data_IF_473190964509
#
_entry.id   IF_473190964509
#
_cell.length_a   1.000
_cell.length_b   1.000
_cell.length_c   1.000
_cell.angle_alpha   90.00
_cell.angle_beta   90.00
_cell.angle_gamma   90.00
#
_symmetry.space_group_name_H-M   'P 1'
#
loop_
_entity.id
_entity.type
_entity.pdbx_description
1 polymer ?
#
# COMPACT_ATOMS: atom_id res chain seq x y z
N UNK A 1 -17.81 -15.15 27.47
CA UNK A 1 -18.05 -14.37 26.29
C UNK A 1 -17.34 -13.28 25.92
N UNK A 2 -16.50 -12.77 27.33
CA UNK A 2 -15.85 -11.63 27.10
C UNK A 2 -14.67 -11.99 27.13
N UNK A 3 -13.91 -12.69 27.19
CA UNK A 3 -12.80 -13.25 26.94
C UNK A 3 -12.23 -13.66 25.30
N UNK A 4 -13.56 -14.68 24.95
CA UNK A 4 -13.84 -15.21 23.14
C UNK A 4 -13.67 -13.61 22.37
N UNK A 5 -14.42 -12.92 22.92
CA UNK A 5 -14.66 -10.92 22.26
C UNK A 5 -13.48 -10.64 21.97
N UNK A 6 -12.87 -10.29 23.24
CA UNK A 6 -11.62 -9.79 23.30
C UNK A 6 -10.57 -10.57 22.51
N UNK A 7 -10.03 -11.70 22.81
CA UNK A 7 -9.37 -12.70 21.46
C UNK A 7 -9.34 -12.04 20.23
N UNK A 8 -11.19 -12.51 19.85
CA UNK A 8 -10.95 -12.21 18.25
C UNK A 8 -10.45 -10.58 18.00
N UNK A 9 -11.14 -9.55 18.93
CA UNK A 9 -10.81 -8.58 18.36
C UNK A 9 -9.26 -8.01 18.46
N UNK A 10 -8.74 -8.53 19.55
CA UNK A 10 -7.00 -8.55 19.63
C UNK A 10 -6.37 -9.28 18.26
N UNK A 11 -6.68 -10.50 17.83
CA UNK A 11 -6.37 -10.64 16.66
C UNK A 11 -7.18 -10.68 15.65
N UNK A 12 -8.02 -9.78 15.30
CA UNK A 12 -8.28 -8.68 13.96
C UNK A 12 -7.66 -7.58 13.81
N UNK A 13 -7.32 -7.27 14.86
CA UNK A 13 -6.64 -5.94 15.00
C UNK A 13 -4.80 -6.16 15.10
N UNK A 14 -4.39 -7.56 15.31
CA UNK A 14 -3.21 -8.14 15.15
C UNK A 14 -3.17 -8.19 13.74
N UNK A 15 -3.96 -8.87 13.21
CA UNK A 15 -3.93 -9.51 11.70
C UNK A 15 -4.09 -8.22 11.00
N UNK A 16 -4.88 -6.83 11.20
CA UNK A 16 -5.05 -5.83 10.18
C UNK A 16 -3.68 -5.19 10.38
N UNK A 17 -2.70 -4.82 11.47
CA UNK A 17 -1.24 -4.00 11.95
C UNK A 17 -0.43 -4.77 11.28
N UNK A 18 -0.28 -6.00 11.36
CA UNK A 18 0.81 -7.09 11.08
C UNK A 18 0.54 -6.90 8.95
N UNK A 19 -0.40 -7.33 8.25
CA UNK A 19 -0.67 -7.00 7.50
C UNK A 19 -0.87 -5.38 6.94
N UNK A 20 -0.62 -4.75 7.80
CA UNK A 20 -1.06 -3.55 7.53
C UNK A 20 0.46 -2.55 7.53
N UNK A 21 0.99 -2.82 7.73
CA UNK A 21 2.53 -1.98 7.75
C UNK A 21 2.96 -1.84 6.39
N UNK A 22 2.59 -2.24 5.64
CA UNK A 22 3.01 -1.82 3.94
C UNK A 22 2.02 -0.90 3.70
N UNK A 23 1.02 -0.89 3.91
CA UNK A 23 -0.02 0.18 4.29
C UNK A 23 0.33 1.33 4.36
N UNK A 24 0.89 1.52 5.96
CA UNK A 24 1.45 2.51 6.10
C UNK A 24 2.44 3.34 5.90
N UNK A 25 3.31 2.15 5.08
CA UNK A 25 4.03 2.79 4.17
C UNK A 25 3.56 3.27 3.00
N UNK A 26 2.74 2.69 1.83
CA UNK A 26 1.92 3.93 1.19
C UNK A 26 1.28 5.00 1.60
N UNK A 27 0.61 4.92 2.72
CA UNK A 27 -0.38 5.97 3.30
C UNK A 27 1.26 7.69 3.54
N UNK A 28 2.37 7.14 4.04
CA UNK A 28 3.89 7.79 4.49
C UNK A 28 3.59 8.33 2.50
N UNK A 29 4.06 7.77 1.86
CA UNK A 29 4.76 7.37 0.66
C UNK A 29 3.81 8.85 -0.47
N UNK A 30 2.48 8.26 -0.36
CA UNK A 30 1.14 8.97 -1.09
C UNK A 30 0.98 10.62 -0.12
N UNK A 31 1.17 10.56 0.95
CA UNK A 31 1.16 12.24 1.65
C UNK A 31 2.30 13.04 1.51
N UNK A 32 3.91 12.63 1.70
CA UNK A 32 5.10 13.12 1.38
C UNK A 32 5.28 13.80 0.56
N UNK A 33 4.95 14.59 -0.41
CA UNK A 33 5.10 15.08 -2.08
C UNK A 33 4.09 16.46 -1.34
N UNK A 34 2.84 16.39 -0.40
CA UNK A 34 1.73 17.18 0.13
C UNK A 34 2.62 18.49 1.04
N UNK A 35 2.31 19.85 0.61
CA UNK A 35 2.37 20.52 2.10
C UNK A 35 2.09 20.41 3.65
N UNK A 36 3.32 20.49 4.23
CA UNK A 36 3.07 20.03 5.93
C UNK A 36 1.47 20.35 6.36
N UNK A 37 0.41 21.04 5.97
CA UNK A 37 -0.74 21.96 6.66
C UNK A 37 -1.85 20.54 5.51
N UNK A 38 -1.50 20.00 4.24
CA UNK A 38 -2.34 19.23 3.85
C UNK A 38 -2.05 17.42 4.36
N UNK A 39 -0.85 17.35 4.99
CA UNK A 39 0.05 15.93 4.73
C UNK A 39 -1.53 14.97 5.73
N UNK A 40 -1.30 15.91 7.00
CA UNK A 40 -2.53 15.14 7.90
C UNK A 40 -3.96 14.77 7.95
N UNK A 41 -4.29 16.12 7.39
CA UNK A 41 -5.67 15.76 6.03
C UNK A 41 -5.64 14.65 5.15
N UNK A 42 -4.35 14.26 4.40
CA UNK A 42 -4.81 13.73 3.24
C UNK A 42 -4.61 11.77 4.15
N UNK A 43 -3.43 11.87 4.83
CA UNK A 43 -3.49 10.87 5.64
C UNK A 43 -5.17 10.27 6.78
N UNK A 44 -5.23 11.39 7.47
CA UNK A 44 -6.33 10.93 8.04
C UNK A 44 -7.92 10.65 7.22
N UNK A 45 -7.99 11.92 6.50
CA UNK A 45 -9.31 11.30 5.61
C UNK A 45 -8.86 10.29 4.49
N UNK A 46 -7.72 9.85 3.94
CA UNK A 46 -7.27 8.64 2.81
C UNK A 46 -7.82 7.74 3.81
N UNK A 47 -7.03 7.56 5.19
CA UNK A 47 -7.12 6.35 6.25
C UNK A 47 -8.77 5.78 6.52
N UNK A 48 -9.42 6.88 6.71
CA UNK A 48 -10.95 6.93 7.00
C UNK A 48 -11.90 6.45 5.74
N UNK A 49 -11.63 6.62 4.45
CA UNK A 49 -12.39 6.14 3.58
C UNK A 49 -11.59 4.70 2.93
N UNK A 50 -9.95 4.85 3.52
CA UNK A 50 -9.79 3.50 3.13
C UNK A 50 -10.72 2.18 4.38
N UNK A 51 -10.54 2.77 5.58
CA UNK A 51 -10.92 1.47 6.37
C UNK A 51 -12.74 1.63 6.15
N UNK A 52 -13.81 2.61 5.99
CA UNK A 52 -15.11 2.40 5.46
C UNK A 52 -15.19 1.56 3.89
N UNK A 53 -14.23 1.69 2.87
CA UNK A 53 -14.44 0.40 1.89
C UNK A 53 -13.97 -0.62 2.62
N UNK A 54 -13.40 -0.77 3.01
CA UNK A 54 -12.42 -2.07 3.74
C UNK A 54 -13.50 -3.04 4.84
N UNK A 55 -14.79 -2.33 5.38
CA UNK A 55 -15.28 -2.70 6.06
C UNK A 55 -16.48 -3.18 5.05
N UNK A 56 -17.03 -2.56 3.88
CA UNK A 56 -17.72 -2.82 2.92
C UNK A 56 -16.93 -4.11 2.05
N UNK A 57 -15.65 -4.06 1.82
CA UNK A 57 -15.00 -5.21 0.88
C UNK A 57 -15.64 -6.12 2.33
N UNK A 58 -15.16 -6.60 3.49
CA UNK A 58 -15.17 -7.63 4.50
C UNK A 58 -16.34 -8.31 4.39
N UNK A 59 -17.34 -7.49 4.01
CA UNK A 59 -18.98 -8.09 4.32
C UNK A 59 -19.18 -8.44 2.78
N UNK A 60 -18.76 -8.32 1.53
CA UNK A 60 -17.91 -8.41 0.00
C UNK A 60 -17.71 -9.61 -0.69
N UNK A 61 -16.68 -10.07 0.49
CA UNK A 61 -15.46 -10.82 0.55
C UNK A 61 -15.50 -11.73 -0.23
N UNK A 62 -16.57 -12.92 -0.29
CA UNK A 62 -17.09 -13.74 -0.80
C UNK A 62 -17.66 -13.17 -2.01
N UNK A 63 -17.85 -12.47 -2.88
CA UNK A 63 -18.15 -12.25 -4.13
C UNK A 63 -16.84 -11.26 -4.38
N UNK A 64 -15.93 -10.70 -3.65
CA UNK A 64 -14.68 -10.51 -3.82
C UNK A 64 -13.98 -11.53 -4.62
N UNK A 65 -13.85 -12.71 -4.37
CA UNK A 65 -13.12 -13.72 -5.00
C UNK A 65 -13.35 -13.93 -6.75
N UNK A 66 -14.59 -13.47 -6.94
CA UNK A 66 -14.97 -14.07 -8.37
C UNK A 66 -14.73 -12.66 -9.22
N UNK A 67 -14.26 -12.01 -8.60
CA UNK A 67 -13.73 -10.52 -9.51
C UNK A 67 -12.13 -10.77 -10.67
N UNK A 68 -12.60 -11.01 -11.67
CA UNK A 68 -10.80 -11.42 -12.68
C UNK A 68 -9.81 -10.46 -13.12
N UNK A 69 -8.73 -10.05 -12.81
CA UNK A 69 -7.61 -9.10 -12.58
C UNK A 69 -7.88 -8.00 -11.86
N UNK A 70 -8.43 -8.46 -11.02
CA UNK A 70 -8.56 -7.03 -9.18
C UNK A 70 -7.16 -7.39 -9.31
N UNK A 71 -6.53 -8.32 -8.86
CA UNK A 71 -5.09 -8.29 -8.12
C UNK A 71 -4.27 -7.61 -9.11
N UNK A 72 -4.27 -8.46 -10.62
CA UNK A 72 -3.48 -7.69 -12.19
C UNK A 72 -3.80 -6.33 -11.85
N UNK A 73 -4.58 -5.40 -11.78
CA UNK A 73 -4.87 -4.32 -11.85
C UNK A 73 -4.24 -3.13 -10.75
N UNK A 74 -4.37 -3.95 -9.55
CA UNK A 74 -3.68 -3.57 -8.35
C UNK A 74 -2.16 -3.88 -8.35
N UNK A 75 -1.89 -4.89 -8.98
CA UNK A 75 0.10 -4.56 -9.01
C UNK A 75 0.33 -3.59 -10.04
N UNK A 76 0.12 -3.68 -10.96
CA UNK A 76 -0.02 -2.29 -12.35
C UNK A 76 0.16 -1.03 -11.32
N UNK A 77 -1.14 -0.84 -10.86
CA UNK A 77 -1.29 0.72 -9.85
C UNK A 77 -0.46 0.40 -8.65
N UNK A 78 0.41 -0.43 -7.77
CA UNK A 78 1.20 -0.71 -6.90
C UNK A 78 2.84 -0.14 -8.04
N UNK A 79 2.66 -0.44 -8.83
CA UNK A 79 4.12 -0.39 -9.82
C UNK A 79 4.21 1.28 -10.56
N UNK A 80 2.85 1.50 -10.75
CA UNK A 80 3.19 3.09 -10.97
C UNK A 80 3.60 4.13 -9.58
N UNK A 81 2.78 3.53 -8.79
CA UNK A 81 3.22 4.60 -7.04
C UNK A 81 5.08 4.16 -7.31
N UNK A 82 5.34 2.49 -7.03
CA UNK A 82 6.42 2.43 -7.25
C UNK A 82 7.62 3.55 -8.09
N UNK A 83 7.26 3.41 -9.18
CA UNK A 83 8.00 4.41 -10.35
C UNK A 83 8.06 5.83 -9.49
N UNK A 84 6.62 6.06 -9.61
CA UNK A 84 6.43 7.42 -9.39
C UNK A 84 7.34 8.27 -8.16
N UNK A 85 7.24 7.31 -7.23
CA UNK A 85 7.65 7.74 -6.32
C UNK A 85 9.72 7.80 -5.98
N UNK A 86 10.07 6.77 -6.96
CA UNK A 86 11.66 6.96 -7.22
C UNK A 86 12.05 8.24 -8.45
N UNK A 87 10.75 8.46 -9.16
CA UNK A 87 11.28 9.94 -10.21
C UNK A 87 10.69 10.81 -9.60
N UNK A 88 9.76 10.95 -8.59
CA UNK A 88 8.97 12.31 -8.51
C UNK A 88 10.25 13.46 -8.21
N UNK A 89 10.40 14.36 -8.29
CA UNK A 89 11.18 15.51 -8.16
C UNK A 89 10.91 16.75 -6.99
N UNK A 90 11.32 15.84 -6.11
CA UNK A 90 10.94 17.02 -4.62
C UNK A 90 12.11 17.85 -4.19
N UNK A 91 13.54 17.89 -5.08
CA UNK A 91 14.66 18.69 -4.87
C UNK A 91 14.67 20.19 -5.90
N UNK A 92 13.76 20.43 -6.21
CA UNK A 92 13.99 21.67 -7.29
C UNK A 92 13.03 22.66 -6.82
N UNK A 93 13.57 23.63 -6.16
CA UNK A 93 12.86 24.91 -5.43
C UNK A 93 12.38 25.69 -6.17
N UNK A 94 12.16 25.98 -7.61
CA UNK A 94 12.08 26.91 -8.29
C UNK A 94 11.10 26.40 -9.51
N UNK A 95 10.01 25.31 -9.53
CA UNK A 95 9.54 24.91 -10.49
C UNK A 95 7.86 24.94 -9.66
N UNK A 96 6.96 26.22 -10.40
CA UNK A 96 6.02 26.41 -9.97
C UNK A 96 4.40 25.11 -10.49
N UNK A 97 3.64 24.47 -10.13
CA UNK A 97 2.97 23.58 -10.60
C UNK A 97 3.39 22.35 -11.00
N UNK A 98 3.78 21.31 -9.92
CA UNK A 98 3.76 19.65 -9.29
C UNK A 98 3.41 19.12 -8.48
N UNK A 99 3.28 19.99 -7.55
CA UNK A 99 2.85 19.37 -6.25
C UNK A 99 0.85 18.55 -6.23
N UNK A 100 1.63 16.96 -5.64
CA UNK A 100 0.47 15.95 -5.67
C UNK A 100 -0.43 16.67 -4.77
N UNK A 101 -1.90 16.70 -5.19
CA UNK A 101 -2.86 17.54 -4.46
C UNK A 101 -3.43 16.51 -3.37
N UNK A 102 -4.18 16.87 -2.61
CA UNK A 102 -4.59 16.59 -1.88
C UNK A 102 -5.30 15.20 -2.03
N UNK A 103 -6.42 15.33 -2.84
CA UNK A 103 -7.19 14.23 -3.88
C UNK A 103 -6.82 13.26 -4.08
N UNK A 104 -5.86 13.66 -4.79
CA UNK A 104 -4.46 12.68 -5.56
C UNK A 104 -3.99 11.84 -4.75
N UNK A 105 -3.63 12.27 -3.70
CA UNK A 105 -3.03 11.85 -2.56
C UNK A 105 -3.86 10.69 -1.58
N UNK A 106 -5.53 10.87 -1.53
CA UNK A 106 -6.42 10.32 -0.80
C UNK A 106 -6.66 9.38 -1.88
N UNK A 107 -6.67 9.63 -3.18
CA UNK A 107 -7.04 8.47 -4.24
C UNK A 107 -5.96 7.61 -3.79
N UNK A 108 -4.52 8.10 -3.75
CA UNK A 108 -3.62 6.60 -3.87
C UNK A 108 -3.79 6.32 -2.83
N UNK A 109 -4.08 6.58 -1.35
CA UNK A 109 -4.03 5.78 -0.19
C UNK A 109 -5.32 4.60 -0.83
N UNK A 110 -6.48 5.32 -1.33
CA UNK A 110 -8.01 4.54 -1.13
C UNK A 110 -7.40 3.29 -2.12
N UNK A 111 -6.81 3.70 -2.90
CA UNK A 111 -6.91 2.62 -4.06
C UNK A 111 -6.00 1.78 -4.07
N UNK A 112 -4.72 1.97 -3.35
CA UNK A 112 -3.74 1.35 -2.63
C UNK A 112 -4.25 0.38 -1.64
N UNK A 113 -4.88 0.92 -0.96
CA UNK A 113 -5.59 0.00 0.39
C UNK A 113 -6.69 -0.98 0.06
N UNK A 114 -7.50 -0.25 -1.20
CA UNK A 114 -8.42 -1.45 -1.76
C UNK A 114 -7.93 -2.63 -2.03
N UNK A 115 -6.78 -1.89 -2.90
CA UNK A 115 -6.13 -3.56 -4.02
C UNK A 115 -4.67 -4.49 -2.74
N UNK A 116 -4.40 -3.58 -1.91
CA UNK A 116 -3.76 -4.68 -0.47
C UNK A 116 -4.48 -5.06 0.32
N UNK A 117 -5.75 -4.61 0.56
CA UNK A 117 -6.45 -5.24 1.54
C UNK A 117 -7.68 -6.11 1.09
N UNK A 118 -7.29 -6.42 -0.50
CA UNK A 118 -8.23 -8.03 -0.63
C UNK A 118 -7.99 -8.92 -0.06
N UNK A 119 -6.62 -9.37 0.28
CA UNK A 119 -6.18 -10.77 1.17
C UNK A 119 -6.30 -10.43 2.34
N UNK A 120 -6.45 -9.16 2.93
CA UNK A 120 -6.19 -8.96 4.11
C UNK A 120 -7.71 -9.06 4.64
N UNK A 121 -8.73 -8.47 3.94
CA UNK A 121 -10.38 -8.68 3.89
C UNK A 121 -10.49 -10.08 4.60
N UNK A 122 -9.95 -11.18 3.27
CA UNK A 122 -9.97 -12.64 3.30
C UNK A 122 -9.48 -12.78 4.82
N UNK A 123 -8.77 -12.39 5.74
CA UNK A 123 -8.13 -13.00 6.22
C UNK A 123 -8.37 -12.50 7.78
N UNK A 124 -9.50 -11.23 7.82
CA UNK A 124 -9.97 -10.86 8.40
C UNK A 124 -11.47 -11.34 8.90
N UNK A 125 -11.90 -11.64 7.50
CA UNK A 125 -13.63 -12.14 7.36
C UNK A 125 -13.22 -13.59 8.29
N UNK A 126 -12.19 -14.37 7.53
CA UNK A 126 -12.02 -15.95 8.69
C UNK A 126 -11.71 -15.48 10.20
N UNK A 127 -11.08 -14.81 10.59
CA UNK A 127 -11.06 -14.42 11.75
C UNK A 127 -11.83 -13.75 12.92
N UNK A 128 -12.96 -13.27 11.89
CA UNK A 128 -14.49 -12.36 12.78
C UNK A 128 -15.25 -13.83 12.47
N UNK A 129 -15.55 -15.01 12.21
CA UNK A 129 -16.35 -15.99 12.31
C UNK A 129 -17.48 -14.99 11.78
N UNK A 130 -17.76 -14.83 11.32
CA UNK A 130 -19.27 -14.25 10.29
C UNK A 130 -19.75 -12.58 11.75
N UNK A 131 -19.44 -12.54 12.57
CA UNK A 131 -19.67 -11.55 13.46
C UNK A 131 -19.05 -10.18 13.30
N UNK A 132 -19.65 -9.75 12.08
CA UNK A 132 -19.39 -8.72 11.88
C UNK A 132 -18.83 -7.25 12.48
N UNK A 133 -19.90 -7.51 13.90
CA UNK A 133 -19.05 -6.43 15.03
C UNK A 133 -17.63 -6.36 14.99
N UNK A 134 -17.62 -7.25 15.74
CA UNK A 134 -16.08 -7.73 15.82
C UNK A 134 -14.93 -7.12 14.87
N UNK A 135 -15.10 -7.19 13.14
CA UNK A 135 -14.48 -6.55 11.96
C UNK A 135 -14.46 -5.00 12.91
N UNK A 136 -16.10 -4.54 12.42
CA UNK A 136 -16.06 -2.75 12.79
C UNK A 136 -15.21 -2.59 14.30
N UNK A 137 -15.30 -3.28 15.35
CA UNK A 137 -14.41 -2.79 16.28
C UNK A 137 -13.26 -2.92 15.90
N UNK A 138 -12.74 -4.15 15.61
CA UNK A 138 -11.10 -4.27 15.42
C UNK A 138 -10.52 -3.31 14.31
N UNK A 139 -11.05 -3.01 13.30
CA UNK A 139 -10.79 -2.45 12.38
C UNK A 139 -10.94 -0.57 13.13
N UNK A 140 -12.13 0.05 13.71
CA UNK A 140 -12.10 0.82 14.23
C UNK A 140 -10.51 1.30 15.31
N UNK A 141 -10.67 0.37 15.78
CA UNK A 141 -9.02 0.27 17.14
C UNK A 141 -7.89 0.23 16.07
N UNK A 142 -7.48 0.10 14.87
CA UNK A 142 -6.35 0.18 13.82
C UNK A 142 -6.32 1.34 13.55
N UNK A 143 -7.47 2.14 13.61
CA UNK A 143 -7.23 3.23 12.95
C UNK A 143 -6.46 4.52 13.56
N UNK A 144 -5.70 4.57 14.60
CA UNK A 144 -4.90 5.30 15.33
C UNK A 144 -3.71 5.24 15.41
N UNK A 145 -3.38 3.64 14.79
CA UNK A 145 -2.61 3.31 15.30
C UNK A 145 -1.82 3.27 13.61
N UNK A 146 -2.48 2.48 12.95
CA UNK A 146 -2.24 3.26 11.13
C UNK A 146 -2.11 4.40 10.90
N UNK A 147 -2.56 5.67 11.26
CA UNK A 147 -2.84 7.33 11.64
C UNK A 147 -1.13 7.54 12.11
N UNK A 148 -0.80 6.58 13.27
CA UNK A 148 0.32 7.31 14.14
C UNK A 148 1.56 6.46 13.37
N UNK A 149 1.45 5.30 12.78
CA UNK A 149 2.49 4.74 12.19
C UNK A 149 2.53 5.25 11.07
N UNK A 150 1.95 5.72 10.28
CA UNK A 150 2.46 6.16 8.78
C UNK A 150 3.44 7.47 9.16
N UNK A 151 2.34 8.66 10.00
CA UNK A 151 3.10 9.66 10.58
C UNK A 151 4.76 9.15 11.05
N UNK A 152 4.85 8.37 12.04
CA UNK A 152 5.98 8.00 12.49
C UNK A 152 7.01 7.71 10.76
N UNK A 153 6.60 6.91 9.77
CA UNK A 153 6.93 6.45 8.41
C UNK A 153 7.58 7.67 7.50
N UNK A 154 6.42 8.52 7.83
CA UNK A 154 6.95 10.02 7.16
C UNK A 154 7.81 10.72 7.63
N UNK A 155 8.04 10.20 8.67
CA UNK A 155 9.35 11.36 9.74
C UNK A 155 10.40 10.59 9.60
N UNK A 156 10.60 9.40 9.56
CA UNK A 156 11.40 8.77 9.26
C UNK A 156 12.30 8.84 7.63
N UNK A 157 11.66 8.58 6.96
CA UNK A 157 11.64 8.85 5.27
C UNK A 157 12.12 10.46 5.28
N UNK A 158 11.61 11.33 5.77
CA UNK A 158 12.29 12.82 5.64
C UNK A 158 13.44 12.61 6.59
N UNK A 159 14.18 12.58 7.37
CA UNK A 159 15.16 11.84 8.07
C UNK A 159 16.13 11.11 7.39
N UNK A 160 15.63 10.07 7.09
CA UNK A 160 16.31 8.89 6.32
C UNK A 160 15.69 8.98 4.98
N UNK A 161 16.18 9.55 3.83
CA UNK A 161 15.86 9.60 2.03
C UNK A 161 16.16 7.87 1.87
N UNK A 162 16.49 7.12 2.01
CA UNK A 162 17.02 6.03 1.51
C UNK A 162 15.72 5.02 2.30
N UNK A 163 15.08 5.40 2.96
CA UNK A 163 13.83 4.41 3.25
C UNK A 163 13.24 4.37 2.45
N UNK A 164 12.78 5.56 1.73
CA UNK A 164 12.27 5.66 0.46
C UNK A 164 12.17 4.49 -0.70
N UNK A 165 13.65 4.34 -1.14
CA UNK A 165 13.78 3.05 -2.16
C UNK A 165 13.53 1.56 -1.42
N UNK A 166 13.76 1.73 0.02
CA UNK A 166 13.01 0.67 0.70
C UNK A 166 11.47 0.20 1.08
N UNK A 167 10.87 1.55 0.54
CA UNK A 167 9.34 1.49 0.51
C UNK A 167 9.39 1.07 -0.81
N UNK A 168 9.86 1.55 -1.99
CA UNK A 168 9.78 1.39 -3.15
C UNK A 168 9.63 0.04 -3.18
N UNK A 169 10.72 -0.60 -2.51
CA UNK A 169 11.15 -2.24 -3.12
C UNK A 169 9.82 -3.53 -2.11
N UNK A 170 9.63 -2.50 -1.27
CA UNK A 170 8.14 -3.23 -0.79
C UNK A 170 6.73 -3.42 -1.47
N UNK A 171 6.89 -2.06 -2.29
CA UNK A 171 5.96 -2.07 -3.01
C UNK A 171 5.89 -2.57 -4.31
N UNK A 172 7.15 -2.60 -4.93
CA UNK A 172 7.18 -3.32 -6.17
C UNK A 172 7.09 -5.02 -6.13
N UNK A 173 7.18 -5.83 -4.49
CA UNK A 173 7.87 -6.65 -4.50
C UNK A 173 5.90 -6.95 -4.23
N UNK A 174 5.23 -6.30 -3.79
CA UNK A 174 3.83 -6.45 -2.96
C UNK A 174 3.15 -6.29 -4.64
N UNK A 175 3.40 -5.38 -5.34
CA UNK A 175 2.80 -5.78 -6.87
C UNK A 175 3.35 -6.88 -7.85
N UNK A 176 4.72 -7.73 -7.64
CA UNK A 176 4.48 -8.84 -8.05
C UNK A 176 4.30 -9.57 -7.85
N UNK A 177 3.81 -9.85 -6.10
CA UNK A 177 3.30 -10.85 -5.63
C UNK A 177 1.74 -10.82 -6.36
N UNK A 178 1.04 -9.52 -6.49
CA UNK A 178 -0.35 -9.75 -6.43
C UNK A 178 -0.30 -9.83 -8.10
N UNK A 179 0.21 -9.93 -9.30
CA UNK A 179 0.61 -10.04 -10.45
C UNK A 179 0.70 -11.73 -10.87
N UNK A 180 1.46 -12.26 -9.87
CA UNK A 180 1.45 -13.83 -10.10
C UNK A 180 0.45 -14.20 -8.88
N UNK A 181 -0.39 -14.07 -8.49
CA UNK A 181 -1.39 -14.43 -7.62
C UNK A 181 -2.60 -14.69 -8.43
N UNK A 182 -2.93 -13.74 -9.57
CA UNK A 182 -3.79 -13.70 -10.72
C UNK A 182 -4.52 -14.81 -10.92
N UNK A 183 -5.52 -15.53 -10.34
CA UNK A 183 -6.09 -17.08 -10.90
C UNK A 183 -5.97 -17.27 -12.15
N UNK A 184 -6.34 -16.28 -13.08
CA UNK A 184 -6.43 -16.39 -14.48
C UNK A 184 -5.17 -16.64 -14.88
N UNK A 185 -4.49 -16.24 -14.69
CA UNK A 185 -2.49 -16.36 -14.68
C UNK A 185 -2.20 -17.52 -14.26
N UNK A 186 -2.82 -18.61 -13.65
CA UNK A 186 -2.19 -18.89 -12.43
C UNK A 186 -1.57 -20.47 -13.71
N UNK A 187 -2.20 -20.59 -14.47
CA UNK A 187 -2.05 -21.86 -15.81
C UNK A 187 -0.56 -21.07 -16.21
N UNK A 188 -0.29 -20.02 -16.70
CA UNK A 188 1.15 -19.78 -16.85
C UNK A 188 2.33 -19.87 -15.88
N UNK A 189 1.81 -19.46 -14.41
CA UNK A 189 2.39 -19.38 -13.10
C UNK A 189 2.69 -20.68 -12.76
N UNK A 190 1.31 -21.76 -12.36
CA UNK A 190 1.19 -23.24 -11.76
C UNK A 190 2.58 -23.84 -12.57
N UNK A 191 2.73 -23.81 -14.14
CA UNK A 191 3.88 -24.73 -14.86
C UNK A 191 5.36 -24.69 -14.58
N UNK A 192 5.39 -23.59 -13.92
CA UNK A 192 7.34 -23.23 -13.83
C UNK A 192 7.30 -22.28 -11.92
N UNK A 193 7.11 -23.09 -10.81
CA UNK A 193 7.15 -22.51 -9.62
C UNK A 193 8.13 -21.81 -9.47
N UNK A 194 9.42 -22.02 -9.84
CA UNK A 194 10.96 -21.10 -9.96
C UNK A 194 10.50 -19.80 -10.16
N UNK A 195 9.68 -19.43 -11.31
CA UNK A 195 9.42 -18.86 -12.54
C UNK A 195 9.00 -17.58 -11.42
N UNK A 196 7.55 -18.34 -11.25
CA UNK A 196 6.78 -17.55 -10.42
C UNK A 196 7.48 -16.73 -8.95
N UNK A 197 8.39 -17.64 -8.63
CA UNK A 197 8.79 -16.73 -7.59
C UNK A 197 9.72 -16.25 -7.56
N UNK A 198 10.39 -15.81 -8.64
CA UNK A 198 11.33 -15.27 -9.41
C UNK A 198 10.85 -13.39 -9.33
N UNK A 199 9.23 -13.28 -10.04
CA UNK A 199 8.69 -12.18 -10.37
C UNK A 199 8.81 -11.17 -9.64
N UNK A 200 8.37 -11.47 -8.29
CA UNK A 200 8.40 -10.51 -7.11
C UNK A 200 9.81 -9.42 -7.25
N UNK A 201 10.86 -10.58 -7.11
CA UNK A 201 12.21 -10.24 -7.51
C UNK A 201 12.86 -8.90 -8.30
N UNK A 202 11.90 -9.72 -9.82
CA UNK A 202 12.37 -9.23 -10.60
C UNK A 202 11.90 -7.42 -11.07
N UNK A 203 10.38 -7.10 -10.21
CA UNK A 203 9.83 -5.81 -10.30
C UNK A 203 10.44 -5.42 -9.36
N UNK A 204 11.10 -5.74 -7.78
CA UNK A 204 11.86 -4.92 -7.01
C UNK A 204 13.02 -5.01 -8.16
N UNK A 205 13.54 -5.16 -8.73
CA UNK A 205 15.06 -4.97 -9.75
C UNK A 205 14.65 -4.02 -10.60
N UNK A 206 13.46 -3.91 -11.32
CA UNK A 206 13.16 -3.41 -12.19
C UNK A 206 13.20 -2.26 -11.50
N UNK A 207 12.42 -2.05 -10.99
CA UNK A 207 12.20 -0.31 -10.07
C UNK A 207 13.11 -0.06 -9.68
N UNK A 208 14.01 -0.41 -8.89
CA UNK A 208 15.39 0.05 -8.46
C UNK A 208 16.52 0.70 -9.42
N UNK A 209 16.34 -0.36 -10.30
CA UNK A 209 17.17 0.03 -11.67
C UNK A 209 16.39 1.41 -12.76
N UNK A 210 15.38 1.47 -12.47
CA UNK A 210 14.48 2.71 -13.46
C UNK A 210 15.05 3.83 -11.98
N UNK A 211 14.82 3.64 -10.75
CA UNK A 211 15.01 5.10 -9.96
C UNK A 211 16.76 5.11 -10.22
N UNK A 212 17.60 4.50 -10.44
CA UNK A 212 18.95 4.76 -10.06
C UNK A 212 19.23 5.24 -11.66
N UNK A 213 18.62 4.79 -12.84
CA UNK A 213 19.11 5.37 -13.68
C UNK A 213 18.32 6.88 -14.02
N UNK A 214 17.01 6.82 -13.52
CA UNK A 214 16.80 8.31 -13.72
C UNK A 214 17.82 9.16 -12.86
N UNK A 215 18.20 8.78 -11.53
CA UNK A 215 19.09 9.50 -10.49
C UNK A 215 20.63 9.80 -11.64
N UNK A 216 21.25 8.79 -11.80
CA UNK A 216 22.25 9.12 -12.53
C UNK A 216 21.78 10.03 -13.69
N UNK A 217 21.29 10.07 -14.76
CA UNK A 217 20.77 11.05 -15.91
C UNK A 217 20.67 12.42 -15.02
N UNK A 218 20.08 12.79 -14.07
CA UNK A 218 19.78 13.84 -13.09
C UNK A 218 20.99 14.38 -12.46
N UNK A 219 22.57 13.66 -12.01
CA UNK A 219 23.76 13.91 -11.95
C UNK A 219 24.73 14.22 -13.11
N UNK A 220 24.19 13.81 -14.45
CA UNK A 220 24.58 14.44 -15.70
C UNK A 220 24.03 16.07 -15.83
N UNK A 221 22.87 15.95 -15.89
CA UNK A 221 22.32 17.47 -16.19
C UNK A 221 22.55 18.32 -15.30
N UNK A 222 23.01 18.00 -14.38
CA UNK A 222 23.10 19.07 -12.94
C UNK A 222 24.68 19.51 -13.11
N UNK A 223 25.24 19.29 -14.23
CA UNK A 223 26.78 19.18 -14.07
C UNK A 223 27.24 19.99 -15.56
N UNK A 224 25.97 20.28 -16.13
CA UNK A 224 25.93 21.59 -18.14
C UNK A 224 25.45 22.46 -17.02
#
# INVERSE_FOLDING_TARGET
MDLEFLTSVLMIVGIDVVLGGDNAIVIALASRNLPESKRNKAILIGTLLAIVLRIVLTILAVYLLDIPFLQLIGGVLLTLIAVNLLTDNSNDLSSIQGKTTLFQAVRTIVFADLVMGFDNVIAIAGAAHGRFLLVIIGLLISIPIIIWGSKLILILMERFPFLIYCGAAILAYTAGKMVTHEDRLATFFHNNPSFTASIPYLFIFTILCIGFIVQQVRLRNVKH
#
